data_IF_758657569855
#
_entry.id   IF_758657569855
#
_cell.length_a   1.000
_cell.length_b   1.000
_cell.length_c   1.000
_cell.angle_alpha   90.00
_cell.angle_beta   90.00
_cell.angle_gamma   90.00
#
_symmetry.space_group_name_H-M   'P 1'
#
loop_
_entity.id
_entity.type
_entity.pdbx_description
1 polymer ?
#
# COMPACT_ATOMS: atom_id res chain seq x y z
N UNK A 1 0.67 -15.15 8.29
CA UNK A 1 0.89 -15.47 7.03
C UNK A 1 2.07 -14.61 6.07
N UNK A 2 1.82 -13.48 5.84
CA UNK A 2 3.21 -12.68 4.65
C UNK A 2 4.54 -13.23 6.12
N UNK A 3 4.77 -12.57 7.06
CA UNK A 3 6.04 -12.62 7.57
C UNK A 3 6.21 -14.37 7.73
N UNK A 4 5.33 -15.74 7.68
CA UNK A 4 5.77 -16.54 7.71
C UNK A 4 6.29 -17.55 6.48
N UNK A 5 6.14 -16.85 5.74
CA UNK A 5 6.39 -17.08 4.01
C UNK A 5 8.05 -16.01 3.92
N UNK A 6 8.39 -15.28 4.59
CA UNK A 6 9.80 -14.48 4.39
C UNK A 6 10.28 -14.67 5.65
N UNK A 7 10.38 -16.09 6.17
CA UNK A 7 11.27 -16.52 7.55
C UNK A 7 11.15 -15.39 8.47
N UNK A 8 9.83 -14.71 9.02
CA UNK A 8 10.02 -14.03 10.22
C UNK A 8 10.57 -12.66 9.69
N UNK A 9 10.76 -12.10 8.72
CA UNK A 9 11.04 -10.70 8.34
C UNK A 9 9.98 -10.11 7.30
N UNK A 10 10.25 -9.09 7.56
CA UNK A 10 9.36 -7.78 6.05
C UNK A 10 10.54 -8.04 5.02
N UNK A 11 9.89 -8.10 3.85
CA UNK A 11 10.61 -8.07 2.34
C UNK A 11 11.49 -6.29 2.47
N UNK A 12 12.05 -6.03 1.76
CA UNK A 12 13.25 -5.36 1.26
C UNK A 12 12.50 -3.62 1.50
N UNK A 13 12.71 -2.89 1.85
CA UNK A 13 11.61 -1.57 2.31
C UNK A 13 11.31 -1.93 0.79
N UNK A 14 12.00 -0.80 -0.17
CA UNK A 14 11.42 -0.81 -1.96
C UNK A 14 10.15 -1.82 -2.70
N UNK A 15 10.28 -3.10 -2.08
CA UNK A 15 9.21 -4.02 -2.18
C UNK A 15 8.26 -3.75 -1.41
N UNK A 16 8.16 -3.25 -0.50
CA UNK A 16 6.98 -3.11 0.07
C UNK A 16 5.80 -2.11 -0.41
N UNK A 17 4.45 -2.64 -0.34
CA UNK A 17 3.11 -1.65 -0.40
C UNK A 17 3.83 -0.34 0.14
N UNK A 18 4.14 1.07 -0.45
CA UNK A 18 4.32 2.10 0.56
C UNK A 18 3.41 2.76 -0.56
N UNK A 19 3.05 3.22 -1.21
CA UNK A 19 2.25 4.27 -2.15
C UNK A 19 1.02 3.68 -3.25
N UNK A 20 0.16 4.12 -2.91
CA UNK A 20 -1.20 4.00 -4.16
C UNK A 20 -0.64 4.41 -5.20
N UNK A 21 -0.29 5.52 -5.61
CA UNK A 21 0.07 6.17 -6.71
C UNK A 21 1.64 5.86 -7.24
N UNK A 22 2.22 5.15 -6.26
CA UNK A 22 3.67 4.54 -7.01
C UNK A 22 3.19 2.81 -7.38
N UNK A 23 2.05 2.17 -7.01
CA UNK A 23 1.95 0.93 -7.35
C UNK A 23 0.92 1.11 -8.58
N UNK A 24 0.27 1.77 -8.84
CA UNK A 24 -0.30 1.93 -9.67
C UNK A 24 0.35 2.52 -11.18
N UNK A 25 1.87 3.41 -10.82
CA UNK A 25 2.36 3.81 -11.84
C UNK A 25 3.09 2.97 -11.92
N UNK A 26 3.39 1.87 -11.28
CA UNK A 26 3.94 0.60 -11.74
C UNK A 26 3.63 -0.51 -12.61
N UNK A 27 2.08 -0.29 -12.10
CA UNK A 27 1.41 -1.57 -13.17
C UNK A 27 0.95 -0.75 -13.98
N UNK A 28 1.54 0.90 -14.72
CA UNK A 28 1.50 0.98 -16.10
C UNK A 28 2.27 1.06 -17.24
N UNK A 29 3.56 1.19 -16.24
CA UNK A 29 5.44 1.06 -16.52
C UNK A 29 5.86 -0.34 -17.37
N UNK A 30 5.59 -1.00 -16.04
CA UNK A 30 6.06 -2.61 -15.72
C UNK A 30 5.59 -3.76 -16.81
N UNK A 31 5.95 -4.09 -17.84
CA UNK A 31 5.00 -5.49 -18.58
C UNK A 31 4.76 -6.23 -17.69
N UNK A 32 5.68 -6.56 -16.55
CA UNK A 32 5.95 -7.87 -15.92
C UNK A 32 4.74 -7.13 -14.61
N UNK A 33 4.53 -6.53 -14.31
CA UNK A 33 3.75 -5.53 -13.20
C UNK A 33 2.09 -5.62 -13.64
N UNK A 34 1.56 -6.46 -13.86
CA UNK A 34 0.17 -6.44 -13.74
C UNK A 34 -1.06 -6.59 -12.36
N UNK A 35 -1.35 -6.06 -11.70
CA UNK A 35 -2.13 -6.23 -11.20
C UNK A 35 -3.36 -6.03 -10.77
N UNK A 36 -4.36 -6.80 -10.35
CA UNK A 36 -5.97 -6.24 -10.16
C UNK A 36 -6.29 -5.08 -8.78
N UNK A 37 -7.18 -4.91 -8.72
CA UNK A 37 -7.77 -4.26 -7.64
C UNK A 37 -8.36 -4.81 -6.55
N UNK A 38 -8.11 -5.39 -5.73
CA UNK A 38 -8.76 -6.23 -4.45
C UNK A 38 -9.85 -5.55 -3.80
N UNK A 39 -10.98 -6.31 -3.61
CA UNK A 39 -12.02 -6.08 -2.89
C UNK A 39 -11.85 -5.28 -1.48
N UNK A 40 -10.96 -4.98 -0.91
CA UNK A 40 -10.31 -4.65 0.45
C UNK A 40 -10.41 -3.16 0.05
N UNK A 41 -10.02 -2.44 -1.14
CA UNK A 41 -9.80 -1.06 -1.52
C UNK A 41 -10.89 -0.24 -2.01
N UNK A 42 -12.40 -1.10 -1.19
CA UNK A 42 -13.38 -0.53 -1.71
C UNK A 42 -14.44 -0.42 -0.29
N UNK A 43 -13.79 -1.18 1.19
CA UNK A 43 -14.48 -1.23 1.82
C UNK A 43 -13.71 -1.12 3.30
N UNK A 44 -12.56 -1.71 3.07
CA UNK A 44 -11.42 -1.98 4.40
C UNK A 44 -10.04 -0.93 4.73
N UNK A 45 -10.34 0.55 4.92
CA UNK A 45 -9.74 1.52 5.33
C UNK A 45 -7.82 1.18 6.18
N UNK A 46 -8.71 0.59 6.91
CA UNK A 46 -7.21 0.05 8.06
C UNK A 46 -6.12 -0.91 7.08
N UNK A 47 -6.36 -1.29 5.97
CA UNK A 47 -5.45 -2.51 5.28
C UNK A 47 -4.23 -1.20 4.91
N UNK A 48 -4.69 0.09 4.63
CA UNK A 48 -3.86 1.63 4.19
C UNK A 48 -3.42 2.25 5.53
N UNK A 49 -3.25 1.34 6.78
CA UNK A 49 -2.70 2.21 7.93
C UNK A 49 -2.08 0.88 8.82
N UNK A 50 -0.65 1.20 9.29
CA UNK A 50 -0.17 0.50 9.91
C UNK A 50 -0.55 0.10 11.77
N UNK A 51 -1.60 -0.06 11.74
CA UNK A 51 -2.44 0.49 13.06
C UNK A 51 -1.20 -0.72 14.63
N UNK A 52 -0.90 -1.60 14.07
CA UNK A 52 -0.05 -2.23 14.70
C UNK A 52 1.54 -1.96 14.84
N UNK A 53 1.45 -0.61 14.57
CA UNK A 53 3.46 0.12 14.30
C UNK A 53 4.52 -1.10 14.23
N UNK A 54 4.57 -1.84 13.26
CA UNK A 54 4.99 -2.65 12.56
C UNK A 54 6.46 -1.71 12.35
N UNK A 55 7.67 -1.96 12.34
CA UNK A 55 9.18 -1.35 12.26
C UNK A 55 9.13 -1.95 10.10
N UNK A 56 8.49 -1.33 9.58
CA UNK A 56 8.79 -1.83 8.00
C UNK A 56 10.13 -1.28 7.34
N UNK A 57 10.86 -0.27 8.05
CA UNK A 57 11.83 -0.40 7.67
C UNK A 57 12.15 0.89 7.11
N UNK A 58 13.29 1.45 5.99
CA UNK A 58 13.25 2.57 5.46
C UNK A 58 13.48 2.28 3.89
N UNK A 59 12.81 2.87 3.02
CA UNK A 59 13.59 2.61 1.62
C UNK A 59 14.79 3.38 1.00
N UNK A 60 15.45 3.12 0.04
CA UNK A 60 16.93 4.03 -0.24
C UNK A 60 17.43 5.24 -0.10
N UNK A 61 16.01 5.64 -0.78
CA UNK A 61 15.68 7.06 -0.72
C UNK A 61 15.41 7.66 1.07
N UNK A 62 15.96 6.82 1.69
CA UNK A 62 16.03 7.11 3.22
C UNK A 62 14.31 7.68 3.99
N UNK A 63 13.09 7.18 3.11
CA UNK A 63 11.76 7.26 3.47
C UNK A 63 11.62 6.84 4.49
N UNK A 64 11.11 6.31 5.60
CA UNK A 64 10.48 5.36 6.45
C UNK A 64 9.06 5.04 5.99
N UNK A 65 8.91 4.00 5.71
CA UNK A 65 7.81 3.26 5.43
C UNK A 65 6.53 2.92 6.50
N UNK A 66 5.58 3.30 6.66
CA UNK A 66 4.48 3.30 7.74
C UNK A 66 3.45 3.05 7.35
N UNK A 67 2.40 4.32 7.02
CA UNK A 67 1.14 3.74 6.78
C UNK A 67 1.23 4.34 5.32
N UNK A 68 0.07 3.63 4.21
CA UNK A 68 0.09 3.97 3.04
C UNK A 68 0.42 5.40 2.70
N UNK A 69 0.86 5.77 1.39
CA UNK A 69 1.37 7.07 1.41
C UNK A 69 -0.54 7.52 0.02
N UNK A 70 -1.55 8.00 0.17
CA UNK A 70 -2.78 8.26 -0.38
C UNK A 70 -2.16 9.18 -1.16
N UNK A 71 -3.44 8.97 -2.25
CA UNK A 71 -3.55 10.07 -3.26
C UNK A 71 -3.68 11.84 -2.86
N UNK A 72 -3.23 12.85 -3.42
CA UNK A 72 -3.65 14.18 -2.39
C UNK A 72 -4.92 14.32 -2.43
N UNK A 73 -6.19 13.71 -3.59
CA UNK A 73 -7.52 13.98 -2.89
C UNK A 73 -7.39 13.28 -1.75
N UNK A 74 -7.27 12.48 -1.41
CA UNK A 74 -8.05 11.75 0.11
C UNK A 74 -6.77 12.09 0.82
N UNK A 75 -7.51 12.74 2.31
CA UNK A 75 -6.76 13.23 3.19
C UNK A 75 -7.06 12.14 4.51
N UNK A 76 -7.82 11.08 4.21
CA UNK A 76 -7.85 9.73 5.20
C UNK A 76 -8.38 8.50 4.13
N UNK A 77 -7.49 7.34 4.99
CA UNK A 77 -8.11 6.04 4.16
C UNK A 77 -9.57 5.31 4.02
N UNK A 78 -10.31 6.68 4.96
CA UNK A 78 -11.84 6.54 4.91
C UNK A 78 -12.45 7.51 3.99
N UNK A 79 -11.83 8.43 3.77
CA UNK A 79 -12.15 9.08 2.10
C UNK A 79 -11.72 8.52 1.24
N UNK A 80 -10.57 7.76 1.09
CA UNK A 80 -9.94 7.56 -0.25
C UNK A 80 -11.21 5.66 -0.53
N UNK A 81 -11.48 5.19 0.43
CA UNK A 81 -12.47 3.75 0.18
C UNK A 81 -13.79 4.40 0.30
N UNK A 82 -13.90 5.48 0.84
CA UNK A 82 -15.52 6.00 0.12
C UNK A 82 -15.69 6.59 -1.22
N UNK A 83 -14.60 6.84 -1.38
CA UNK A 83 -14.52 7.50 -3.22
C UNK A 83 -14.58 6.19 -3.69
N UNK A 84 -13.32 6.00 -4.04
CA UNK A 84 -13.73 4.41 -4.26
C UNK A 84 -14.63 3.53 -4.58
N UNK A 85 -15.61 3.74 -4.29
CA UNK A 85 -16.71 2.70 -3.15
C UNK A 85 -17.94 3.40 -4.32
N UNK A 86 -17.63 5.21 -4.83
CA UNK A 86 -18.55 5.72 -5.12
C UNK A 86 -18.32 5.66 -6.48
N UNK A 87 -17.45 5.31 -7.33
CA UNK A 87 -16.52 5.29 -8.67
C UNK A 87 -16.85 3.57 -9.02
N UNK A 88 -16.82 2.38 -7.91
CA UNK A 88 -17.33 1.09 -8.49
C UNK A 88 -18.90 0.92 -8.97
#
# INVERSE_FOLDING_TARGET
MYLALQEGKFDHPNRLFSSISLAWKNCQRDTSDVKELIPELFFLPEMLVNSNGYCLGKTEDNVNINNVELPPWASSPEQFVRINRMVS
#
